data_IF_928474576974
#
_entry.id   IF_928474576974
#
_cell.length_a   1.000
_cell.length_b   1.000
_cell.length_c   1.000
_cell.angle_alpha   90.00
_cell.angle_beta   90.00
_cell.angle_gamma   90.00
#
_symmetry.space_group_name_H-M   'P 1'
#
loop_
_entity.id
_entity.type
_entity.pdbx_description
1 polymer ?
#
# COMPACT_ATOMS: atom_id res chain seq x y z
N UNK A 1 8.30 -17.80 -7.84
CA UNK A 1 8.71 -16.15 -7.30
C UNK A 1 7.94 -15.49 -7.88
N UNK A 2 7.80 -14.18 -7.77
CA UNK A 2 6.93 -13.13 -8.08
C UNK A 2 5.86 -13.29 -8.87
N UNK A 3 6.53 -13.57 -9.83
CA UNK A 3 5.70 -13.55 -10.98
C UNK A 3 4.17 -15.06 -11.19
N UNK A 4 4.57 -15.60 -10.26
CA UNK A 4 3.81 -16.75 -10.19
C UNK A 4 3.06 -16.95 -9.14
N UNK A 5 3.44 -15.63 -8.27
CA UNK A 5 2.72 -15.30 -7.05
C UNK A 5 1.38 -14.27 -7.87
N UNK A 6 2.09 -13.36 -8.00
CA UNK A 6 1.17 -12.31 -8.80
C UNK A 6 0.37 -12.87 -9.61
N UNK A 7 0.08 -13.97 -10.40
CA UNK A 7 -0.29 -14.36 -11.75
C UNK A 7 -1.63 -15.72 -11.09
N UNK A 8 -1.28 -16.01 -9.64
CA UNK A 8 -1.85 -17.21 -9.36
C UNK A 8 -3.26 -16.99 -9.34
N UNK A 9 -3.64 -15.22 -9.10
CA UNK A 9 -5.35 -14.86 -8.57
C UNK A 9 -5.02 -13.24 -8.59
N UNK A 10 -6.04 -13.04 -9.38
CA UNK A 10 -6.29 -11.49 -9.34
C UNK A 10 -6.39 -10.96 -8.13
N UNK A 11 -6.83 -11.54 -6.70
CA UNK A 11 -6.94 -11.69 -5.48
C UNK A 11 -5.57 -11.04 -5.22
N UNK A 12 -4.18 -11.69 -5.49
CA UNK A 12 -2.79 -11.26 -5.05
C UNK A 12 -2.91 -9.84 -5.39
N UNK A 13 -2.06 -8.62 -4.98
CA UNK A 13 -1.99 -7.19 -5.38
C UNK A 13 -0.82 -6.63 -4.89
N UNK A 14 0.37 -6.83 -5.88
CA UNK A 14 1.51 -5.78 -5.48
C UNK A 14 0.98 -4.44 -4.93
N UNK A 15 1.37 -3.77 -3.64
CA UNK A 15 1.41 -3.05 -3.25
C UNK A 15 2.64 -1.98 -3.12
N UNK A 16 3.79 -2.42 -3.60
CA UNK A 16 4.86 -1.78 -3.38
C UNK A 16 5.85 -0.77 -4.41
N UNK A 17 6.91 -0.48 -4.43
CA UNK A 17 7.04 0.37 -5.20
C UNK A 17 7.34 -0.04 -6.52
N UNK A 18 7.99 0.59 -7.94
CA UNK A 18 8.12 -0.59 -9.13
C UNK A 18 9.71 -0.79 -8.88
N UNK A 19 10.14 -2.30 -8.56
CA UNK A 19 11.20 -2.81 -8.42
C UNK A 19 11.36 -3.66 -10.03
N UNK A 20 10.99 -3.35 -11.26
CA UNK A 20 11.29 -4.28 -12.41
C UNK A 20 12.42 -4.80 -12.65
N UNK A 21 13.89 -3.37 -12.21
CA UNK A 21 14.95 -3.52 -12.91
C UNK A 21 15.44 -4.75 -11.70
N UNK A 22 14.91 -5.38 -10.76
CA UNK A 22 15.07 -6.28 -9.70
C UNK A 22 14.26 -7.62 -9.64
N UNK A 23 13.28 -7.45 -9.74
CA UNK A 23 11.85 -8.69 -9.86
C UNK A 23 10.79 -7.68 -11.01
N UNK A 24 10.89 -8.71 -12.23
CA UNK A 24 10.10 -8.90 -13.46
C UNK A 24 8.83 -8.47 -13.32
N UNK A 25 7.99 -8.06 -13.44
CA UNK A 25 6.50 -7.83 -13.57
C UNK A 25 5.86 -6.74 -12.30
N UNK A 26 6.88 -6.57 -11.46
CA UNK A 26 6.50 -5.35 -10.38
C UNK A 26 6.55 -3.87 -11.19
N UNK A 27 5.04 -3.43 -10.91
CA UNK A 27 4.91 -2.50 -11.46
C UNK A 27 4.67 -1.11 -10.49
N UNK A 28 4.68 0.47 -10.15
CA UNK A 28 4.63 1.22 -9.57
C UNK A 28 2.94 0.86 -9.18
N UNK A 29 2.82 0.45 -7.39
CA UNK A 29 0.97 0.72 -7.14
C UNK A 29 0.69 2.08 -7.21
N UNK A 30 0.17 2.49 -7.15
CA UNK A 30 -0.93 3.60 -6.84
C UNK A 30 -1.22 3.49 -4.91
N UNK A 31 -1.07 2.12 -4.39
CA UNK A 31 -0.95 1.83 -2.92
C UNK A 31 0.43 1.74 -2.30
N UNK A 32 1.57 2.30 -3.31
CA UNK A 32 2.51 2.19 -2.71
C UNK A 32 2.77 3.08 -1.73
N UNK A 33 3.93 3.53 -0.75
CA UNK A 33 4.15 4.19 0.21
C UNK A 33 5.28 5.27 -0.28
N UNK A 34 4.86 6.15 -0.24
CA UNK A 34 5.66 7.09 -0.85
C UNK A 34 6.98 7.64 -0.33
N UNK A 35 7.13 7.33 1.57
CA UNK A 35 7.55 8.06 2.65
C UNK A 35 9.20 6.84 2.61
N UNK A 36 10.06 6.97 2.80
CA UNK A 36 11.14 6.06 2.45
C UNK A 36 11.59 5.68 4.15
N UNK A 37 11.81 5.04 4.20
CA UNK A 37 12.68 4.11 6.15
C UNK A 37 13.64 4.70 6.12
N UNK A 38 14.54 5.37 5.14
CA UNK A 38 16.24 5.88 5.29
C UNK A 38 15.69 7.34 5.62
N UNK A 39 14.87 8.16 5.40
CA UNK A 39 14.65 9.19 5.75
C UNK A 39 13.67 9.33 6.68
N UNK A 40 12.99 8.89 7.36
CA UNK A 40 11.91 9.01 8.62
C UNK A 40 11.91 7.78 9.51
N UNK A 41 12.96 7.05 9.31
CA UNK A 41 12.14 5.51 9.79
C UNK A 41 10.83 4.82 9.47
N UNK A 42 10.79 3.43 10.43
CA UNK A 42 9.50 2.85 9.78
C UNK A 42 8.43 3.84 10.53
N UNK A 43 8.49 3.67 11.76
CA UNK A 43 6.79 4.16 12.62
C UNK A 43 6.43 5.75 12.01
N UNK A 44 7.33 6.39 11.59
CA UNK A 44 7.06 7.81 10.81
C UNK A 44 6.65 7.30 9.63
N UNK A 45 7.06 6.42 9.09
CA UNK A 45 6.53 6.53 7.26
C UNK A 45 5.50 5.95 7.41
N UNK A 46 4.94 4.59 8.32
CA UNK A 46 3.54 3.99 8.37
C UNK A 46 2.86 5.21 8.70
N UNK A 47 2.96 6.02 10.30
CA UNK A 47 1.76 7.17 10.51
C UNK A 47 1.55 8.01 9.23
N UNK A 48 2.79 8.44 8.40
CA UNK A 48 2.62 9.57 7.86
C UNK A 48 1.74 9.05 6.62
N UNK A 49 2.03 8.00 5.85
CA UNK A 49 1.04 7.11 4.73
C UNK A 49 -0.14 6.82 5.16
N UNK A 50 -0.63 6.56 6.63
CA UNK A 50 -1.97 6.52 6.93
C UNK A 50 -2.60 7.72 6.90
N UNK A 51 -2.00 8.96 7.70
CA UNK A 51 -2.67 9.81 7.19
C UNK A 51 -2.80 10.38 5.76
N UNK A 52 -2.11 10.42 5.23
CA UNK A 52 -1.54 10.55 3.65
C UNK A 52 -2.95 10.24 2.75
N UNK A 53 -3.55 8.38 3.36
CA UNK A 53 -4.59 8.26 2.76
C UNK A 53 -5.94 8.90 3.62
N UNK A 54 -6.02 8.99 5.03
CA UNK A 54 -7.26 9.48 5.44
C UNK A 54 -7.42 10.71 5.28
N UNK A 55 -6.59 11.92 5.18
CA UNK A 55 -6.46 12.88 4.79
C UNK A 55 -7.16 13.32 2.95
N UNK A 56 -6.92 12.49 2.12
CA UNK A 56 -6.68 12.42 0.69
C UNK A 56 -5.60 13.32 0.46
N UNK A 57 -4.70 13.97 0.91
CA UNK A 57 -3.99 15.43 1.00
C UNK A 57 -2.24 14.87 1.42
N UNK A 58 -1.59 15.21 0.94
CA UNK A 58 0.26 15.24 1.64
C UNK A 58 0.21 16.76 1.80
N UNK A 59 1.75 16.27 2.80
CA UNK A 59 2.42 17.66 3.18
C UNK A 59 2.46 18.57 2.44
N UNK A 60 2.49 18.54 1.08
CA UNK A 60 2.81 19.49 -0.31
C UNK A 60 1.42 19.94 -0.37
N UNK A 61 0.46 19.82 -0.09
CA UNK A 61 -0.49 20.00 -0.83
C UNK A 61 -1.68 19.16 -1.92
N UNK A 62 -1.21 17.82 -2.17
CA UNK A 62 -1.07 17.40 -3.58
C UNK A 62 -2.51 16.29 -2.96
N UNK A 63 -3.61 15.88 -3.64
CA UNK A 63 -4.90 15.53 -3.29
C UNK A 63 -4.43 14.45 -3.70
N UNK A 64 -5.45 12.96 -3.15
CA UNK A 64 -5.19 11.71 -4.02
C UNK A 64 -6.62 11.17 -3.22
N UNK A 65 -7.37 10.36 -4.27
CA UNK A 65 -8.59 9.30 -4.20
C UNK A 65 -8.49 7.98 -3.43
N UNK A 66 -7.10 8.06 -3.05
CA UNK A 66 -7.07 6.39 -2.42
C UNK A 66 -7.84 6.04 -1.39
N UNK A 67 -8.57 6.62 -0.61
CA UNK A 67 -9.25 6.77 0.65
C UNK A 67 -10.60 5.85 0.21
N UNK A 68 -11.43 7.19 -0.68
CA UNK A 68 -12.40 6.29 -1.88
C UNK A 68 -12.03 5.20 -2.40
N UNK A 69 -10.96 4.75 -2.63
CA UNK A 69 -10.84 3.85 -3.39
C UNK A 69 -10.31 1.98 -2.50
N UNK A 70 -10.44 2.32 -1.30
CA UNK A 70 -10.27 1.39 -0.10
C UNK A 70 -10.97 0.11 -0.73
N UNK A 71 -11.95 0.49 -1.25
CA UNK A 71 -13.09 -1.32 -1.43
C UNK A 71 -12.40 -1.83 -2.17
N UNK A 72 -11.59 -1.30 -3.30
CA UNK A 72 -10.85 -2.15 -4.38
C UNK A 72 -9.77 -3.23 -3.55
N UNK A 73 -9.04 -2.84 -2.40
CA UNK A 73 -8.81 -4.19 -1.80
C UNK A 73 -9.29 -5.06 -0.75
N UNK A 74 -10.41 -5.41 -0.57
CA UNK A 74 -11.83 -6.01 0.21
C UNK A 74 -11.29 -7.26 -0.74
N UNK A 75 -11.18 -8.38 0.01
CA UNK A 75 -10.84 -9.55 -0.02
C UNK A 75 -9.42 -9.59 -0.55
N UNK A 76 -8.70 -8.89 -0.78
CA UNK A 76 -7.30 -9.13 -1.93
C UNK A 76 -6.35 -9.14 -0.54
N UNK A 77 -5.31 -10.18 -0.95
CA UNK A 77 -3.85 -10.55 -0.36
C UNK A 77 -2.67 -9.34 -0.82
N UNK A 78 -2.51 -8.47 0.15
CA UNK A 78 -1.34 -7.17 -0.45
C UNK A 78 -0.11 -8.10 0.08
N UNK A 79 0.83 -7.73 -1.36
CA UNK A 79 2.45 -8.05 -1.38
C UNK A 79 3.00 -7.15 -1.26
N UNK A 80 3.82 -6.73 -0.41
CA UNK A 80 5.18 -6.28 -0.12
C UNK A 80 6.06 -6.61 0.10
N UNK A 81 7.60 -6.17 0.10
CA UNK A 81 8.73 -6.50 0.13
C UNK A 81 9.04 -6.07 1.71
N UNK A 82 8.32 -5.56 2.60
CA UNK A 82 8.87 -5.46 3.65
C UNK A 82 8.06 -6.06 4.94
N UNK A 83 7.32 -7.07 4.15
CA UNK A 83 6.75 -8.42 5.36
C UNK A 83 7.69 -9.36 5.74
N UNK A 84 7.63 -9.42 6.61
CA UNK A 84 7.03 -9.67 8.11
C UNK A 84 6.77 -8.51 8.57
N UNK A 85 7.76 -7.39 8.65
CA UNK A 85 7.75 -6.30 9.37
C UNK A 85 6.88 -5.27 9.38
N UNK A 86 6.66 -4.36 10.28
CA UNK A 86 5.25 -3.49 9.90
C UNK A 86 5.53 -2.67 8.88
N UNK A 87 4.85 -2.79 7.66
CA UNK A 87 4.42 -2.43 6.23
C UNK A 87 3.34 -1.57 6.36
N UNK A 88 3.10 -0.50 5.22
CA UNK A 88 2.02 0.04 4.30
C UNK A 88 1.06 -0.93 4.15
N UNK A 89 1.39 -2.36 4.31
CA UNK A 89 -0.04 -3.32 3.82
C UNK A 89 -0.70 -3.44 5.28
N UNK A 90 -0.29 -3.42 6.13
CA UNK A 90 -0.94 -3.43 7.70
C UNK A 90 -2.01 -1.89 8.01
N UNK A 91 -0.92 -1.02 7.75
CA UNK A 91 -1.90 0.51 7.57
C UNK A 91 -3.42 0.17 6.13
N UNK A 92 -2.62 -0.61 5.56
CA UNK A 92 -3.86 -0.52 4.05
C UNK A 92 -4.50 -1.32 4.69
N UNK A 93 -4.77 -2.41 4.85
CA UNK A 93 -5.87 -3.83 5.40
C UNK A 93 -6.51 -3.54 6.59
N UNK A 94 -6.13 -2.21 7.36
CA UNK A 94 -6.44 -1.94 8.87
C UNK A 94 -7.69 -0.62 8.64
N UNK A 95 -7.40 0.09 7.34
CA UNK A 95 -8.12 1.21 6.83
C UNK A 95 -9.27 0.44 5.58
N UNK A 96 -9.16 -0.19 5.21
CA UNK A 96 -9.82 -1.26 4.57
C UNK A 96 -11.10 -2.19 5.03
N UNK A 97 -10.87 -2.64 6.98
CA UNK A 97 -11.53 -2.55 8.06
C UNK A 97 -12.60 -1.44 8.23
N UNK A 98 -11.78 -0.73 8.49
CA UNK A 98 -12.34 0.76 8.57
C UNK A 98 -13.60 0.88 7.63
N UNK A 99 -13.04 1.06 6.48
CA UNK A 99 -13.90 0.82 5.43
C UNK A 99 -15.39 1.05 5.03
N UNK A 100 -15.05 -0.73 5.27
CA UNK A 100 -15.96 -1.61 5.54
C UNK A 100 -17.09 -1.67 6.66
N UNK A 101 -16.48 -1.04 8.00
CA UNK A 101 -17.16 -1.22 8.94
C UNK A 101 -18.19 0.30 9.30
N UNK A 102 -18.06 1.33 8.22
CA UNK A 102 -18.57 2.42 8.45
C UNK A 102 -19.91 2.40 7.69
N UNK A 103 -21.16 2.76 8.28
CA UNK A 103 -22.62 2.27 7.99
C UNK A 103 -23.04 3.24 6.61
#
# INVERSE_FOLDING_TARGET
DFKHWADATPAHVYIGRNMSFYVKGTINSKWRNPYTVKKLGRDQCLARYRERIVNGVDEKGRTNTLRHELGELSGKVLGCWCHPEPCHGHVLADLVKEFLMSP
#
